data_IF_398438292479
#
_entry.id   IF_398438292479
#
_cell.length_a   1.000
_cell.length_b   1.000
_cell.length_c   1.000
_cell.angle_alpha   90.00
_cell.angle_beta   90.00
_cell.angle_gamma   90.00
#
_symmetry.space_group_name_H-M   'P 1'
#
loop_
_entity.id
_entity.type
_entity.pdbx_description
1 polymer ?
#
# COMPACT_ATOMS: atom_id res chain seq x y z
N UNK A 1 9.40 -11.21 13.26
CA UNK A 1 7.99 -11.61 12.77
C UNK A 1 7.35 -12.55 12.26
N UNK A 2 6.66 -13.22 12.60
CA UNK A 2 5.80 -14.66 12.04
C UNK A 2 4.86 -14.39 11.69
N UNK A 3 4.62 -13.41 10.41
CA UNK A 3 3.39 -13.57 9.94
C UNK A 3 2.75 -15.15 9.33
N UNK A 4 1.90 -15.34 10.33
CA UNK A 4 0.85 -16.10 9.44
C UNK A 4 0.00 -15.51 8.42
N UNK A 5 0.58 -16.30 7.55
CA UNK A 5 0.17 -16.25 6.21
C UNK A 5 -0.80 -16.98 5.86
N UNK A 6 -2.23 -17.19 5.31
CA UNK A 6 -3.29 -17.93 4.83
C UNK A 6 -4.31 -17.64 3.74
N UNK A 7 -4.89 -18.62 3.25
CA UNK A 7 -5.71 -17.90 1.88
C UNK A 7 -6.21 -16.40 1.95
N UNK A 8 -6.63 -16.32 2.94
CA UNK A 8 -7.51 -15.65 3.47
C UNK A 8 -6.32 -13.86 2.97
N UNK A 9 -5.60 -14.09 3.77
CA UNK A 9 -4.73 -12.78 3.97
C UNK A 9 -4.09 -12.75 2.51
N UNK A 10 -4.07 -13.60 1.39
CA UNK A 10 -3.40 -13.43 0.32
C UNK A 10 -4.28 -12.76 -0.69
N UNK A 11 -5.81 -12.66 -0.55
CA UNK A 11 -6.94 -12.57 -1.19
C UNK A 11 -7.07 -11.18 -0.52
N UNK A 12 -6.87 -10.60 0.67
CA UNK A 12 -6.57 -9.50 0.91
C UNK A 12 -5.89 -8.44 0.49
N UNK A 13 -4.54 -9.32 0.38
CA UNK A 13 -3.79 -8.71 -0.36
C UNK A 13 -3.92 -8.04 -1.41
N UNK A 14 -4.45 -9.27 -2.62
CA UNK A 14 -4.67 -8.97 -3.82
C UNK A 14 -6.01 -8.29 -4.18
N UNK A 15 -7.18 -7.97 -3.26
CA UNK A 15 -7.83 -7.13 -3.21
C UNK A 15 -7.40 -5.72 -3.31
N UNK A 16 -6.82 -5.52 -2.29
CA UNK A 16 -5.97 -3.92 -1.98
C UNK A 16 -4.87 -3.96 -2.77
N UNK A 17 -4.18 -4.29 -3.75
CA UNK A 17 -3.71 -4.40 -5.12
C UNK A 17 -4.23 -4.03 -6.15
N UNK A 18 -5.29 -4.68 -6.36
CA UNK A 18 -6.58 -4.20 -7.34
C UNK A 18 -7.06 -3.17 -7.69
N UNK A 19 -7.31 -2.83 -5.87
CA UNK A 19 -8.37 -1.64 -5.61
C UNK A 19 -7.16 -0.18 -5.95
N UNK A 20 -5.91 -0.50 -6.03
CA UNK A 20 -4.72 0.33 -6.58
C UNK A 20 -4.25 0.64 -7.28
N UNK A 21 -4.77 -0.38 -8.16
CA UNK A 21 -4.87 -0.82 -9.54
C UNK A 21 -5.76 -0.34 -10.89
N UNK A 22 -6.91 0.00 -10.22
CA UNK A 22 -7.88 0.59 -10.18
C UNK A 22 -8.67 -0.54 -11.28
N UNK A 23 -8.59 -1.72 -10.85
CA UNK A 23 -9.02 -2.81 -11.63
C UNK A 23 -10.17 -3.53 -11.02
N UNK A 24 -10.08 -2.94 -9.36
CA UNK A 24 -11.82 -3.45 -8.80
C UNK A 24 -12.98 -2.57 -9.09
N UNK A 25 -13.86 -3.30 -9.29
CA UNK A 25 -15.26 -2.71 -9.31
C UNK A 25 -15.93 -2.00 -8.57
N UNK A 26 -16.35 -0.72 -8.75
CA UNK A 26 -17.31 -0.04 -7.95
C UNK A 26 -17.76 -0.42 -6.98
N UNK A 27 -18.73 -1.67 -7.73
CA UNK A 27 -20.47 -1.99 -6.82
C UNK A 27 -19.11 -3.07 -5.58
N UNK A 28 -18.16 -3.72 -6.04
CA UNK A 28 -17.47 -4.29 -5.33
C UNK A 28 -16.34 -3.50 -3.95
N UNK A 29 -15.99 -2.65 -4.36
CA UNK A 29 -15.36 -1.51 -3.57
C UNK A 29 -16.55 -1.61 -2.32
N UNK A 30 -17.77 -0.72 -2.79
CA UNK A 30 -19.25 -0.54 -2.21
C UNK A 30 -19.75 -1.66 -1.15
N UNK A 31 -19.62 -2.70 -1.65
CA UNK A 31 -19.84 -4.01 -0.75
C UNK A 31 -18.76 -4.67 0.30
N UNK A 32 -17.80 -4.35 -0.03
CA UNK A 32 -16.73 -4.23 0.60
C UNK A 32 -16.60 -3.21 2.42
N UNK A 33 -16.97 -2.41 2.06
CA UNK A 33 -17.17 -1.21 2.08
C UNK A 33 -16.08 -0.52 3.22
N UNK A 34 -16.18 0.19 4.48
CA UNK A 34 -15.01 0.89 5.59
C UNK A 34 -14.65 -0.34 6.40
N UNK A 35 -15.32 -1.82 6.63
CA UNK A 35 -15.13 -2.38 7.21
C UNK A 35 -13.72 -3.58 6.48
N UNK A 36 -13.84 -3.07 5.25
CA UNK A 36 -12.37 -3.89 5.20
C UNK A 36 -10.90 -3.31 4.97
N UNK A 37 -10.20 -3.80 5.73
CA UNK A 37 -8.67 -3.29 5.88
C UNK A 37 -8.30 -2.56 4.73
N UNK A 38 -8.28 -1.19 4.39
CA UNK A 38 -7.76 -1.39 2.74
C UNK A 38 -6.65 -0.32 3.15
N UNK A 39 -5.77 0.09 3.78
CA UNK A 39 -4.35 0.32 4.68
C UNK A 39 -3.81 -0.75 4.16
N UNK A 40 -2.06 0.00 3.61
CA UNK A 40 -1.49 -1.05 2.86
C UNK A 40 -0.31 -1.04 4.28
N UNK A 41 -0.01 -2.47 4.88
CA UNK A 41 0.93 -2.37 5.59
C UNK A 41 2.38 -3.47 5.46
N UNK A 42 3.46 -3.13 6.41
CA UNK A 42 4.56 -3.68 6.02
C UNK A 42 3.97 -5.02 5.80
N UNK A 43 3.17 -5.89 6.89
CA UNK A 43 2.49 -7.42 6.28
C UNK A 43 2.51 -7.77 4.78
N UNK A 44 1.44 -6.31 4.67
CA UNK A 44 0.83 -6.76 2.77
C UNK A 44 2.07 -6.69 1.97
N UNK A 45 2.98 -6.34 2.23
CA UNK A 45 4.53 -6.42 1.20
C UNK A 45 4.90 -7.34 1.49
N UNK A 46 5.53 -8.18 2.40
CA UNK A 46 5.60 -9.30 2.40
C UNK A 46 4.88 -10.26 1.85
N UNK A 47 3.64 -10.41 2.26
CA UNK A 47 2.39 -11.74 1.54
C UNK A 47 2.72 -11.34 -0.36
N UNK A 48 2.29 -10.18 -0.45
CA UNK A 48 2.68 -9.61 -2.18
C UNK A 48 4.06 -9.99 -2.70
N UNK A 49 5.12 -9.76 -2.57
CA UNK A 49 6.57 -10.44 -2.73
C UNK A 49 6.44 -11.82 -2.86
N UNK A 50 6.19 -12.71 -2.07
CA UNK A 50 5.87 -14.09 -1.83
C UNK A 50 4.58 -14.75 -2.39
N UNK A 51 3.64 -14.11 -2.91
CA UNK A 51 2.18 -14.64 -3.33
C UNK A 51 1.62 -13.73 -4.06
N UNK A 52 1.83 -12.79 -4.75
CA UNK A 52 1.22 -12.24 -6.17
C UNK A 52 2.61 -11.98 -7.03
N UNK A 53 1.90 -11.50 -8.21
CA UNK A 53 2.69 -11.45 -9.57
C UNK A 53 1.98 -10.33 -10.00
N UNK A 54 3.79 -9.77 -10.68
CA UNK A 54 3.72 -8.55 -11.50
C UNK A 54 3.70 -7.21 -11.14
N UNK A 55 2.53 -6.57 -11.81
CA UNK A 55 1.82 -5.24 -11.43
C UNK A 55 0.95 -5.09 -9.94
N UNK A 56 0.40 -6.21 -9.49
CA UNK A 56 0.07 -6.44 -7.86
C UNK A 56 1.16 -6.58 -6.91
N UNK A 57 2.48 -6.49 -7.00
CA UNK A 57 3.25 -6.95 -6.19
C UNK A 57 4.12 -5.21 -5.92
N UNK A 58 4.13 -4.62 -7.07
CA UNK A 58 4.79 -3.07 -7.14
C UNK A 58 3.64 -1.94 -6.74
N UNK A 59 2.41 -2.01 -7.13
CA UNK A 59 1.13 -1.61 -6.34
C UNK A 59 1.12 -1.23 -5.13
N UNK A 60 1.32 -2.71 -4.37
CA UNK A 60 1.56 -2.89 -2.92
C UNK A 60 2.58 -2.32 -2.42
N UNK A 61 3.52 -2.13 -3.35
CA UNK A 61 4.95 -1.82 -2.54
C UNK A 61 5.19 -0.41 -2.69
N UNK A 62 4.49 0.45 -3.38
CA UNK A 62 4.45 1.85 -4.28
C UNK A 62 3.30 2.18 -3.07
N UNK A 63 2.28 1.85 -3.09
CA UNK A 63 0.96 2.25 -1.72
C UNK A 63 1.34 2.25 -0.43
N UNK A 64 2.55 1.57 -0.20
CA UNK A 64 3.04 1.33 1.58
C UNK A 64 4.20 2.30 1.46
N UNK A 65 4.95 2.77 0.53
CA UNK A 65 5.86 4.26 0.22
C UNK A 65 4.91 5.24 0.66
N UNK A 66 4.10 5.27 -0.32
CA UNK A 66 3.01 6.19 -0.26
C UNK A 66 2.57 6.66 1.46
N UNK A 67 1.78 5.63 2.15
CA UNK A 67 1.42 5.58 2.87
C UNK A 67 2.38 5.95 4.41
N UNK A 68 3.63 5.61 4.00
CA UNK A 68 4.52 6.00 4.96
C UNK A 68 5.04 7.51 4.76
N UNK A 69 5.10 7.51 3.28
CA UNK A 69 5.57 9.27 3.24
C UNK A 69 4.23 10.38 3.57
N UNK A 70 3.55 10.01 3.75
CA UNK A 70 2.18 10.95 3.99
C UNK A 70 1.81 10.66 5.95
N UNK A 71 2.45 9.75 6.44
CA UNK A 71 2.38 9.36 7.64
C UNK A 71 3.44 10.53 8.11
N UNK A 72 4.78 10.40 7.63
CA UNK A 72 6.10 11.78 7.99
C UNK A 72 6.45 12.51 6.86
N UNK A 73 5.36 13.72 6.28
CA UNK A 73 5.61 14.06 5.75
C UNK A 73 6.92 15.14 5.88
N UNK A 74 7.18 15.61 7.20
CA UNK A 74 8.49 16.01 7.22
C UNK A 74 9.99 15.91 7.17
N UNK A 75 9.81 14.56 7.56
CA UNK A 75 11.14 13.35 7.23
C UNK A 75 11.52 13.92 5.56
N UNK A 76 10.35 13.39 4.82
CA UNK A 76 10.18 13.23 3.36
C UNK A 76 10.95 14.78 2.62
N UNK A 77 10.15 15.71 3.36
CA UNK A 77 11.06 17.18 2.75
C UNK A 77 12.14 17.32 3.30
N UNK A 78 12.47 17.07 4.66
CA UNK A 78 13.86 16.93 5.05
C UNK A 78 14.96 16.08 4.11
N UNK A 79 14.38 15.33 3.62
CA UNK A 79 15.45 14.29 2.59
C UNK A 79 15.76 14.36 1.32
N UNK A 80 14.51 15.10 0.39
CA UNK A 80 14.44 15.10 -0.35
C UNK A 80 15.01 16.73 -0.75
N UNK A 81 16.39 16.18 -1.80
CA UNK A 81 17.44 17.60 -1.98
C UNK A 81 16.58 19.01 -2.44
N UNK A 82 15.14 18.92 -3.29
CA UNK A 82 14.81 19.64 -4.14
C UNK A 82 13.32 20.46 -2.80
N UNK A 83 12.81 19.74 -2.06
CA UNK A 83 11.86 20.14 -1.54
C UNK A 83 12.36 20.76 -0.30
N UNK A 84 13.93 20.17 0.50
CA UNK A 84 14.44 20.81 1.47
C UNK A 84 14.85 22.42 1.03
N UNK A 85 15.18 23.09 -0.09
CA UNK A 85 15.12 24.64 -0.44
C UNK A 85 13.91 24.75 -0.37
N UNK A 86 12.47 24.26 -0.16
CA UNK A 86 11.48 25.55 -0.08
C UNK A 86 10.91 25.78 1.35
N UNK A 87 11.45 25.10 2.29
CA UNK A 87 11.35 25.38 3.91
C UNK A 87 12.68 26.37 4.51
N UNK A 88 13.51 26.61 3.48
CA UNK A 88 14.80 27.45 4.61
C UNK A 88 14.76 28.59 3.78
N UNK A 89 13.65 29.14 3.07
CA UNK A 89 13.71 30.35 2.51
C UNK A 89 12.00 31.04 3.37
#
# INVERSE_FOLDING_TARGET
MNIAIDEHSVWTTATKADRLLNRLPTEQIAHLGDGFEWDITDADVVIARRYLLGARVQAVVLGREIAKMVAAPDAIISEHPALRQLIAG
#
